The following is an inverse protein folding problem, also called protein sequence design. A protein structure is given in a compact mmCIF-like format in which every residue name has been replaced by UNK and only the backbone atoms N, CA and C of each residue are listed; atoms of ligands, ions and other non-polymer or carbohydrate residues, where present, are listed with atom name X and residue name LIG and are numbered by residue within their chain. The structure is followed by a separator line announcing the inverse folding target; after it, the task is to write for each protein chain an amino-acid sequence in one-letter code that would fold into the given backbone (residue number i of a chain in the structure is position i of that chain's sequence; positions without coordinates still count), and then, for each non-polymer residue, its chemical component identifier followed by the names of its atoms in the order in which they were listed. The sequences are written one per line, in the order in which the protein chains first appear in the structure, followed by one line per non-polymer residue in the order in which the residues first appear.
data_IF_812666678550
#
_entry.id   IF_812666678550
#
_cell.length_a   1.000
_cell.length_b   1.000
_cell.length_c   1.000
_cell.angle_alpha   90.00
_cell.angle_beta   90.00
_cell.angle_gamma   90.00
#
_symmetry.space_group_name_H-M   'P 1'
#
loop_
_entity.id
_entity.type
_entity.pdbx_description
1 polymer ?
#
# COMPACT_ATOMS: atom_id res chain seq x y z
N UNK A 1 -19.37 -27.06 -51.21
CA UNK A 1 -18.01 -26.91 -50.66
C UNK A 1 -17.60 -25.08 -50.71
N UNK A 2 -18.19 -24.03 -51.40
CA UNK A 2 -17.57 -22.82 -51.63
C UNK A 2 -18.21 -21.66 -50.52
N UNK A 3 -19.50 -21.98 -50.02
CA UNK A 3 -19.75 -21.20 -48.63
C UNK A 3 -19.10 -21.41 -47.66
N UNK A 4 -18.76 -23.22 -47.07
CA UNK A 4 -17.90 -23.31 -45.74
C UNK A 4 -16.71 -21.82 -46.10
N UNK A 5 -16.03 -22.40 -46.98
CA UNK A 5 -14.85 -21.62 -47.39
C UNK A 5 -14.94 -19.91 -46.67
N UNK A 6 -15.82 -19.73 -47.46
CA UNK A 6 -16.03 -18.18 -47.08
C UNK A 6 -16.66 -17.91 -46.14
N UNK A 7 -17.54 -18.99 -45.10
CA UNK A 7 -17.54 -18.56 -43.82
C UNK A 7 -16.37 -18.94 -42.61
N UNK A 8 -15.17 -20.09 -43.22
CA UNK A 8 -14.22 -20.22 -43.22
C UNK A 8 -13.02 -18.84 -42.80
N UNK A 9 -13.31 -18.25 -44.10
CA UNK A 9 -12.35 -16.86 -44.22
C UNK A 9 -12.61 -15.62 -44.08
N UNK A 10 -14.55 -15.50 -43.61
CA UNK A 10 -14.78 -14.59 -42.80
C UNK A 10 -14.59 -14.34 -41.51
N UNK A 11 -14.53 -15.83 -40.94
CA UNK A 11 -14.46 -15.66 -39.65
C UNK A 11 -13.10 -16.05 -39.15
N UNK A 12 -11.92 -16.11 -40.01
CA UNK A 12 -10.50 -15.68 -39.42
C UNK A 12 -10.36 -14.48 -40.36
N UNK A 13 -10.95 -13.59 -40.74
CA UNK A 13 -11.09 -11.78 -41.02
C UNK A 13 -11.70 -11.41 -39.87
N UNK A 14 -12.61 -11.94 -39.55
CA UNK A 14 -13.20 -11.50 -38.08
C UNK A 14 -12.08 -11.93 -36.71
N UNK A 15 -11.16 -12.46 -36.34
CA UNK A 15 -10.46 -13.17 -35.70
C UNK A 15 -9.40 -11.91 -36.08
N UNK A 16 -8.62 -11.59 -37.29
CA UNK A 16 -7.60 -10.55 -37.60
C UNK A 16 -8.15 -9.16 -37.55
N UNK A 17 -9.36 -9.06 -37.39
CA UNK A 17 -10.21 -7.43 -37.38
C UNK A 17 -10.20 -7.44 -36.40
N UNK A 18 -9.75 -7.87 -35.43
CA UNK A 18 -9.89 -7.04 -34.23
C UNK A 18 -9.10 -7.69 -32.85
N UNK A 19 -7.61 -7.55 -33.05
CA UNK A 19 -7.03 -7.74 -31.67
C UNK A 19 -7.60 -6.38 -30.50
N UNK A 20 -8.16 -7.10 -29.70
CA UNK A 20 -8.83 -6.69 -28.47
C UNK A 20 -7.71 -7.04 -27.69
N UNK A 21 -6.40 -6.84 -27.85
CA UNK A 21 -5.51 -7.38 -26.79
C UNK A 21 -5.27 -6.07 -26.05
N UNK A 22 -5.25 -6.30 -24.72
CA UNK A 22 -4.81 -5.15 -23.86
C UNK A 22 -3.25 -4.25 -24.06
N UNK A 23 -3.24 -3.43 -23.72
CA UNK A 23 -1.60 -3.38 -23.74
C UNK A 23 -1.00 -3.75 -22.47
N UNK A 24 0.58 -4.11 -22.73
CA UNK A 24 0.86 -5.10 -21.57
C UNK A 24 2.12 -4.09 -21.52
N UNK A 25 3.24 -3.74 -20.26
CA UNK A 25 4.39 -3.89 -19.94
C UNK A 25 4.51 -5.41 -19.88
N UNK A 26 6.27 -5.10 -20.30
CA UNK A 26 6.99 -6.64 -20.25
C UNK A 26 6.81 -7.16 -18.88
N UNK A 27 6.77 -8.15 -18.26
CA UNK A 27 6.52 -8.59 -17.18
C UNK A 27 8.14 -8.52 -16.13
N UNK A 28 8.96 -8.40 -17.14
CA UNK A 28 10.19 -7.89 -15.96
C UNK A 28 10.66 -6.56 -16.73
N UNK A 29 10.95 -5.32 -15.84
CA UNK A 29 11.49 -4.34 -16.54
C UNK A 29 11.81 -3.33 -15.08
N UNK A 30 12.30 -2.48 -16.27
CA UNK A 30 13.05 -1.22 -15.11
C UNK A 30 13.01 -0.32 -15.64
N UNK A 31 12.39 0.93 -14.94
CA UNK A 31 11.88 2.67 -15.98
C UNK A 31 11.91 3.92 -15.07
N UNK A 32 12.21 4.67 -15.47
CA UNK A 32 11.61 5.63 -14.66
C UNK A 32 10.62 6.67 -15.24
N UNK A 33 10.17 7.90 -14.15
CA UNK A 33 8.89 8.24 -14.95
C UNK A 33 9.05 10.05 -14.19
N UNK A 34 8.56 10.85 -14.07
CA UNK A 34 8.86 12.22 -13.38
C UNK A 34 10.15 12.91 -13.72
N UNK A 35 10.88 12.54 -15.21
CA UNK A 35 12.02 12.81 -15.42
C UNK A 35 12.96 12.78 -14.33
N UNK A 36 12.89 11.32 -14.54
CA UNK A 36 14.15 10.56 -13.35
C UNK A 36 13.90 10.41 -11.68
N UNK A 37 12.94 11.26 -11.27
CA UNK A 37 12.67 11.17 -10.07
C UNK A 37 12.15 9.91 -9.40
N UNK A 38 11.36 9.51 -10.52
CA UNK A 38 11.00 7.80 -9.66
C UNK A 38 11.80 6.61 -10.44
N UNK A 39 12.22 6.05 -9.52
CA UNK A 39 12.37 4.58 -10.67
C UNK A 39 11.84 3.87 -10.59
N UNK A 40 11.44 2.51 -10.99
CA UNK A 40 10.76 1.59 -10.58
C UNK A 40 11.18 0.30 -11.51
N UNK A 41 11.34 -0.92 -10.68
CA UNK A 41 11.58 -1.90 -10.75
C UNK A 41 10.97 -3.17 -10.66
N UNK A 42 10.34 -3.70 -11.77
CA UNK A 42 9.08 -4.94 -11.52
C UNK A 42 10.41 -6.12 -12.30
N UNK A 43 9.67 -7.07 -11.28
CA UNK A 43 9.75 -8.42 -11.50
C UNK A 43 8.83 -9.68 -11.36
N UNK A 44 8.06 -9.44 -12.12
CA UNK A 44 6.50 -10.34 -12.28
C UNK A 44 6.55 -11.44 -12.02
N UNK A 45 7.49 -12.28 -12.60
CA UNK A 45 8.04 -13.83 -12.40
C UNK A 45 8.78 -14.55 -11.28
N UNK A 46 9.62 -13.14 -10.32
CA UNK A 46 9.81 -13.35 -9.12
C UNK A 46 9.24 -13.12 -7.93
N UNK A 47 7.96 -11.79 -8.12
CA UNK A 47 6.73 -11.56 -7.94
C UNK A 47 7.77 -10.70 -6.72
N UNK A 48 8.24 -9.80 -7.17
CA UNK A 48 9.07 -8.64 -6.57
C UNK A 48 8.91 -6.99 -7.47
N UNK A 49 9.01 -6.06 -6.64
CA UNK A 49 8.97 -4.62 -7.33
C UNK A 49 9.88 -3.71 -5.90
N UNK A 50 10.03 -2.79 -6.55
CA UNK A 50 11.06 -1.80 -6.22
C UNK A 50 10.53 -0.50 -6.86
N UNK A 51 10.51 0.70 -5.29
CA UNK A 51 10.36 1.92 -6.17
C UNK A 51 11.15 2.82 -5.23
N UNK A 52 12.19 3.75 -5.80
CA UNK A 52 13.11 4.81 -5.27
C UNK A 52 12.11 6.37 -6.17
N UNK A 53 11.51 7.51 -5.10
CA UNK A 53 11.44 8.24 -5.48
C UNK A 53 11.97 9.92 -4.57
N UNK A 54 12.40 10.59 -5.40
CA UNK A 54 13.75 11.77 -5.30
C UNK A 54 12.73 13.10 -5.25
N UNK A 55 12.45 13.33 -3.58
CA UNK A 55 11.83 15.03 -3.90
C UNK A 55 13.05 15.85 -3.68
N UNK A 56 12.80 17.16 -4.66
CA UNK A 56 13.78 18.36 -4.83
C UNK A 56 14.09 18.57 -3.67
N UNK A 57 13.13 18.74 -1.99
CA UNK A 57 13.52 19.06 -0.99
C UNK A 57 14.06 18.09 0.36
N UNK A 58 14.26 16.48 -0.28
CA UNK A 58 15.13 15.67 0.30
C UNK A 58 16.47 14.93 -0.28
N UNK A 59 17.56 14.76 0.26
CA UNK A 59 18.28 14.34 -0.25
C UNK A 59 18.76 12.18 -0.49
N UNK A 60 17.67 11.97 0.66
CA UNK A 60 17.75 11.17 0.97
C UNK A 60 16.44 10.49 -0.23
N UNK A 61 16.52 9.73 -1.00
CA UNK A 61 15.27 8.78 -2.00
C UNK A 61 14.39 7.71 -0.58
N UNK A 62 13.13 8.05 -0.95
CA UNK A 62 12.08 7.23 -0.55
C UNK A 62 12.03 6.14 -1.14
N UNK A 63 12.71 4.72 -0.26
CA UNK A 63 12.84 3.84 -1.28
C UNK A 63 11.50 2.73 -0.63
N UNK A 64 10.66 1.91 -1.57
CA UNK A 64 9.44 0.90 -1.27
C UNK A 64 10.05 -0.57 -2.10
N UNK A 65 9.99 -1.11 -1.42
CA UNK A 65 10.00 -2.76 -2.50
C UNK A 65 8.49 -3.65 -1.88
N UNK A 66 8.35 -4.16 -2.37
CA UNK A 66 7.33 -5.00 -2.27
C UNK A 66 7.61 -6.89 -2.84
N UNK A 67 7.57 -7.43 -2.19
CA UNK A 67 8.04 -9.10 -2.43
C UNK A 67 6.80 -10.37 -1.54
N UNK A 68 6.89 -11.26 -2.27
CA UNK A 68 5.78 -12.16 -1.80
C UNK A 68 7.42 -13.04 -0.43
N UNK A 69 8.24 -13.08 -1.34
CA UNK A 69 9.31 -13.73 -0.45
C UNK A 69 10.31 -13.18 0.35
N UNK A 70 10.04 -12.36 1.56
CA UNK A 70 10.28 -11.17 1.69
C UNK A 70 11.55 -10.79 2.51
N UNK A 71 13.27 -11.38 2.14
CA UNK A 71 14.35 -11.83 2.45
C UNK A 71 14.60 -11.45 4.20
N UNK A 72 14.97 -11.70 4.71
CA UNK A 72 15.51 -11.93 6.24
C UNK A 72 14.20 -11.86 7.50
N UNK A 73 12.88 -12.15 6.93
CA UNK A 73 11.45 -12.51 7.27
C UNK A 73 11.67 -13.15 8.40
N UNK A 74 11.67 -13.47 9.92
CA UNK A 74 11.51 -14.32 10.76
C UNK A 74 10.82 -15.91 10.47
N UNK A 75 11.22 -16.90 10.57
CA UNK A 75 10.97 -17.92 9.83
C UNK A 75 9.35 -18.17 10.61
N UNK A 76 8.29 -18.58 9.67
CA UNK A 76 7.28 -18.96 10.33
C UNK A 76 6.24 -17.96 10.66
N UNK A 77 6.70 -16.20 10.70
CA UNK A 77 5.94 -15.53 10.64
C UNK A 77 4.81 -14.78 9.46
N UNK A 78 3.97 -13.76 9.72
CA UNK A 78 3.29 -13.87 8.57
C UNK A 78 3.87 -13.23 7.31
N UNK A 79 5.26 -12.52 7.31
CA UNK A 79 6.31 -12.38 6.99
C UNK A 79 6.87 -12.82 5.69
N UNK A 80 6.94 -14.01 6.55
CA UNK A 80 7.62 -15.13 5.75
C UNK A 80 7.02 -15.65 5.02
N UNK A 81 5.69 -15.84 5.02
CA UNK A 81 4.28 -16.82 4.06
C UNK A 81 3.94 -15.93 3.33
N UNK A 82 3.74 -14.17 3.80
CA UNK A 82 2.54 -13.89 2.68
C UNK A 82 3.11 -12.20 2.55
N UNK A 83 2.69 -11.81 1.43
CA UNK A 83 3.67 -10.10 0.91
C UNK A 83 3.96 -9.30 1.54
N UNK A 84 4.87 -9.09 1.70
CA UNK A 84 5.00 -7.41 2.65
C UNK A 84 5.71 -6.60 1.87
N UNK A 85 5.01 -5.35 2.30
CA UNK A 85 5.50 -3.66 1.57
C UNK A 85 6.34 -3.33 2.38
N UNK A 86 7.69 -3.35 2.12
CA UNK A 86 8.66 -2.51 2.94
C UNK A 86 8.49 -0.84 2.66
N UNK A 87 8.48 0.00 3.36
CA UNK A 87 9.32 1.68 3.07
C UNK A 87 10.16 1.76 3.92
N UNK A 88 11.13 2.45 3.34
CA UNK A 88 12.78 3.43 3.97
C UNK A 88 12.20 4.63 3.64
N UNK A 89 12.45 5.77 5.16
CA UNK A 89 12.38 7.22 4.53
C UNK A 89 11.00 7.54 4.51
N UNK A 90 10.07 7.01 5.09
CA UNK A 90 8.52 7.35 5.18
C UNK A 90 8.42 8.50 6.02
N UNK A 91 8.87 9.60 5.81
CA UNK A 91 8.44 10.88 6.60
C UNK A 91 9.86 11.62 6.72
N UNK A 92 9.45 13.17 7.18
CA UNK A 92 10.41 13.74 7.72
C UNK A 92 11.14 13.20 8.97
N UNK A 93 11.43 11.76 9.53
CA UNK A 93 11.83 11.61 10.71
C UNK A 93 12.76 10.11 10.19
N UNK A 94 13.07 10.27 9.02
CA UNK A 94 13.64 8.85 8.92
C UNK A 94 13.29 7.48 9.21
N UNK A 95 11.67 7.23 9.12
CA UNK A 95 11.03 6.10 10.01
C UNK A 95 11.00 5.19 8.85
N UNK A 96 11.22 4.12 8.78
CA UNK A 96 11.02 2.68 8.42
C UNK A 96 9.86 2.12 8.47
N UNK A 97 8.97 1.59 8.00
CA UNK A 97 7.62 1.11 7.93
C UNK A 97 7.41 -0.02 7.62
N UNK A 98 6.83 -1.39 7.89
CA UNK A 98 6.24 -2.07 6.87
C UNK A 98 4.65 -2.89 7.13
N UNK A 99 3.90 -3.29 6.06
CA UNK A 99 2.87 -3.75 6.10
C UNK A 99 2.71 -5.53 5.74
N UNK A 100 1.92 -6.21 6.40
CA UNK A 100 1.84 -7.52 5.66
C UNK A 100 0.66 -8.14 4.83
N UNK A 101 0.30 -8.38 3.82
CA UNK A 101 -1.06 -8.60 3.09
C UNK A 101 -1.35 -9.65 3.77
N UNK A 102 -1.95 -10.21 4.77
CA UNK A 102 -2.78 -11.16 5.24
C UNK A 102 -3.94 -11.07 6.06
N UNK A 103 -4.78 -12.34 6.69
CA UNK A 103 -5.96 -12.30 7.03
C UNK A 103 -5.94 -10.82 8.28
N UNK A 104 -5.54 -10.38 8.35
CA UNK A 104 -5.59 -9.30 9.65
C UNK A 104 -4.94 -8.50 9.96
N UNK A 105 -3.67 -8.07 8.24
CA UNK A 105 -3.05 -6.67 7.81
C UNK A 105 -3.54 -6.59 6.35
N UNK A 106 -3.07 -5.60 6.21
CA UNK A 106 -3.14 -5.05 4.90
C UNK A 106 -2.87 -3.18 4.14
N UNK A 107 -3.64 -3.06 3.87
CA UNK A 107 -3.53 -1.83 2.56
C UNK A 107 -3.88 -0.43 3.80
N UNK A 108 -2.89 -0.30 4.59
CA UNK A 108 -3.20 1.04 5.96
C UNK A 108 -1.62 2.22 4.62
N UNK A 109 -1.15 1.82 3.62
CA UNK A 109 -0.45 2.55 2.87
C UNK A 109 0.12 1.25 1.69
N UNK A 110 -0.33 1.85 0.56
CA UNK A 110 0.52 0.94 -1.11
C UNK A 110 0.81 2.16 -1.64
N UNK A 111 2.39 2.45 -2.03
CA UNK A 111 3.14 3.17 -2.92
C UNK A 111 3.04 2.21 -5.00
N UNK A 112 3.05 0.66 -4.67
CA UNK A 112 2.97 0.05 -6.10
C UNK A 112 1.38 0.41 -6.48
N UNK A 113 1.00 0.05 -7.85
CA UNK A 113 -0.15 0.42 -8.08
C UNK A 113 -1.17 -0.70 -7.70
N UNK A 114 -2.21 0.20 -7.75
CA UNK A 114 -3.37 -0.02 -6.59
C UNK A 114 -4.40 -1.34 -7.12
N UNK A 115 -4.04 -1.58 -8.42
CA UNK A 115 -4.77 -2.65 -8.72
C UNK A 115 -4.15 -3.97 -8.71
N UNK A 116 -2.58 -3.72 -8.41
CA UNK A 116 -2.47 -5.32 -7.78
C UNK A 116 -2.74 -5.70 -6.22
N UNK A 117 -3.67 -4.62 -5.39
CA UNK A 117 -3.92 -5.32 -4.55
C UNK A 117 -5.59 -5.81 -4.05
N UNK A 118 -5.75 -6.74 -3.25
CA UNK A 118 -7.37 -6.72 -3.14
C UNK A 118 -7.61 -7.05 -1.72
N UNK A 119 -7.45 -5.83 -1.04
CA UNK A 119 -7.66 -5.54 0.67
C UNK A 119 -6.54 -6.03 1.11
N UNK A 120 -6.68 -7.80 1.54
CA UNK A 120 -5.58 -8.55 1.91
C UNK A 120 -4.98 -9.53 1.48
N UNK A 121 -4.79 -9.38 0.03
CA UNK A 121 -3.63 -9.70 -0.69
C UNK A 121 -3.35 -8.84 -1.85
N UNK A 122 -1.74 -9.64 -2.04
CA UNK A 122 -1.26 -8.59 -2.95
C UNK A 122 -0.52 -9.25 -3.91
N UNK A 123 -0.61 -9.32 -5.48
CA UNK A 123 -0.41 -9.67 -6.60
C UNK A 123 0.64 -9.19 -7.73
N UNK A 124 2.03 -8.87 -7.92
CA UNK A 124 2.86 -8.29 -8.73
C UNK A 124 2.49 -8.03 -10.27
N UNK A 125 1.53 -7.52 -11.13
CA UNK A 125 1.09 -8.13 -12.33
C UNK A 125 1.71 -6.68 -12.97
N UNK A 126 1.28 -6.87 -14.73
CA UNK A 126 1.45 -5.23 -15.26
C UNK A 126 1.17 -4.34 -14.52
N UNK A 127 1.99 -3.60 -14.78
CA UNK A 127 2.35 -2.10 -14.33
C UNK A 127 0.93 -1.04 -14.53
N UNK A 128 -0.07 -1.17 -15.91
CA UNK A 128 -0.60 -0.19 -16.25
C UNK A 128 -2.09 -0.98 -15.85
N UNK A 129 -3.04 -0.40 -16.00
CA UNK A 129 -4.55 -0.71 -15.65
C UNK A 129 -5.16 0.48 -16.22
N UNK A 130 -5.70 -0.18 -16.89
CA UNK A 130 -7.17 0.43 -17.73
C UNK A 130 -8.78 0.25 -17.82
N UNK A 131 -9.18 1.37 -17.40
CA UNK A 131 -10.59 1.26 -16.83
C UNK A 131 -11.45 1.12 -18.26
N UNK A 132 -10.58 1.38 -19.69
CA UNK A 132 -11.99 1.03 -20.79
C UNK A 132 -11.07 -0.15 -21.57
N UNK A 133 -11.92 -0.23 -22.50
CA UNK A 133 -11.27 -1.31 -23.47
C UNK A 133 -10.35 -0.53 -24.14
N UNK A 134 -9.19 -0.90 -24.74
CA UNK A 134 -8.03 -0.33 -25.69
C UNK A 134 -8.35 -1.12 -26.69
N UNK A 135 -8.27 0.39 -27.78
CA UNK A 135 -7.98 -0.37 -29.14
C UNK A 135 -6.74 0.12 -29.88
N UNK A 136 -6.19 -0.89 -30.43
CA UNK A 136 -4.92 -0.47 -31.03
C UNK A 136 -5.06 0.03 -32.29
N UNK A 137 -4.76 1.14 -32.48
CA UNK A 137 -4.35 2.16 -33.89
C UNK A 137 -3.98 1.17 -34.84
N UNK A 138 -4.53 1.19 -36.03
CA UNK A 138 -4.02 0.85 -37.62
C UNK A 138 -2.87 1.86 -38.21
N UNK A 139 -3.01 3.31 -37.53
CA UNK A 139 -2.20 4.03 -38.41
C UNK A 139 -0.94 3.68 -38.27
N UNK A 140 -0.15 4.60 -39.58
CA UNK A 140 0.95 3.99 -40.17
C UNK A 140 2.08 4.69 -39.75
N UNK A 141 2.37 5.17 -38.45
CA UNK A 141 3.64 5.45 -37.57
C UNK A 141 4.64 4.68 -38.11
N UNK A 142 5.70 4.77 -38.40
CA UNK A 142 7.12 3.63 -38.43
C UNK A 142 7.95 3.86 -37.44
N UNK A 143 7.82 4.49 -36.01
CA UNK A 143 8.42 4.31 -34.77
C UNK A 143 7.81 3.79 -33.77
N UNK A 144 6.50 4.07 -34.02
CA UNK A 144 5.48 3.85 -32.70
C UNK A 144 4.32 3.12 -33.06
N UNK A 145 4.14 2.47 -32.23
CA UNK A 145 2.37 1.29 -31.82
C UNK A 145 1.67 2.30 -31.12
N UNK A 146 0.56 2.69 -30.81
CA UNK A 146 -0.78 3.08 -30.40
C UNK A 146 -1.89 2.55 -29.70
N UNK A 147 -2.42 2.82 -28.98
CA UNK A 147 -3.74 2.20 -28.66
C UNK A 147 -4.36 3.58 -27.42
N UNK A 148 -5.73 3.36 -27.96
CA UNK A 148 -6.31 4.26 -27.62
C UNK A 148 -7.76 3.83 -26.73
N UNK A 149 -8.49 4.49 -25.46
CA UNK A 149 -9.54 3.67 -25.22
C UNK A 149 -10.18 4.23 -26.12
N UNK A 150 -11.66 3.01 -25.96
CA UNK A 150 -12.70 3.18 -27.02
C UNK A 150 -14.31 4.13 -26.22
N UNK A 151 -13.57 4.93 -25.20
CA UNK A 151 -14.30 6.18 -24.72
C UNK A 151 -13.65 6.99 -24.45
N UNK A 152 -14.35 8.08 -24.73
CA UNK A 152 -14.12 9.58 -24.49
C UNK A 152 -13.99 10.37 -23.45
N UNK A 153 -13.65 11.01 -22.66
CA UNK A 153 -13.41 11.97 -21.58
C UNK A 153 -13.88 13.35 -22.14
N UNK A 154 -14.78 14.13 -21.47
CA UNK A 154 -14.97 15.76 -21.35
C UNK A 154 -13.67 16.54 -20.44
N UNK A 155 -12.91 17.25 -21.22
CA UNK A 155 -12.21 17.87 -20.52
C UNK A 155 -12.87 19.27 -20.18
N UNK A 156 -12.27 20.20 -18.83
CA UNK A 156 -12.58 21.12 -18.66
C UNK A 156 -12.89 22.92 -19.58
N UNK A 157 -11.92 22.21 -21.12
CA UNK A 157 -12.16 23.11 -22.06
C UNK A 157 -12.86 22.78 -22.88
N UNK A 158 -13.98 21.61 -23.05
CA UNK A 158 -14.60 21.14 -23.43
C UNK A 158 -13.99 20.01 -24.92
N UNK A 159 -13.21 20.18 -24.91
CA UNK A 159 -12.56 18.88 -26.04
C UNK A 159 -12.94 17.27 -25.17
N UNK A 160 -12.85 16.37 -25.73
CA UNK A 160 -13.46 15.00 -25.94
C UNK A 160 -11.76 14.39 -26.49
N UNK A 161 -10.86 14.49 -25.93
CA UNK A 161 -10.10 13.25 -26.28
C UNK A 161 -10.14 12.07 -25.92
N UNK A 162 -9.40 10.67 -26.30
CA UNK A 162 -9.78 9.39 -25.85
C UNK A 162 -9.54 9.29 -24.57
N UNK A 163 -10.13 8.59 -23.43
CA UNK A 163 -9.91 8.74 -21.65
C UNK A 163 -8.67 8.53 -21.23
N UNK A 164 -8.06 7.36 -22.05
CA UNK A 164 -6.17 6.74 -21.89
C UNK A 164 -6.36 6.26 -23.28
N UNK A 165 -4.40 6.74 -23.68
CA UNK A 165 -4.21 6.64 -24.77
C UNK A 165 -2.27 6.15 -24.22
N UNK A 166 -2.13 5.06 -24.89
CA UNK A 166 -0.43 4.98 -24.54
C UNK A 166 0.06 4.26 -25.75
N UNK A 167 1.46 4.70 -25.65
CA UNK A 167 2.37 4.57 -26.57
C UNK A 167 3.32 3.48 -26.39
N UNK A 168 3.68 2.83 -27.38
CA UNK A 168 4.84 1.55 -27.48
C UNK A 168 5.78 2.19 -28.66
N UNK A 169 7.49 1.56 -28.30
CA UNK A 169 8.12 1.22 -29.81
C UNK A 169 7.89 0.62 -30.45
N UNK A 170 8.00 0.63 -32.35
CA UNK A 170 7.19 -0.20 -32.78
C UNK A 170 7.61 -1.46 -32.57
N UNK A 171 6.43 -2.35 -32.88
CA UNK A 171 6.50 -3.71 -32.88
C UNK A 171 7.54 -4.33 -31.76
N UNK A 172 7.62 -3.65 -30.06
CA UNK A 172 7.80 -4.05 -29.18
C UNK A 172 7.00 -3.79 -27.49
N UNK A 173 7.06 -4.41 -26.16
CA UNK A 173 6.74 -3.84 -25.60
C UNK A 173 7.03 -3.06 -24.15
N UNK A 174 7.77 -1.92 -25.48
CA UNK A 174 8.71 -1.00 -24.88
C UNK A 174 7.63 0.71 -24.18
N UNK A 175 7.36 0.50 -23.09
CA UNK A 175 6.36 1.99 -23.06
C UNK A 175 7.04 3.06 -23.26
N UNK A 176 6.56 3.65 -24.02
CA UNK A 176 6.93 5.49 -24.57
C UNK A 176 6.51 6.55 -23.54
N UNK A 177 4.81 6.55 -23.39
CA UNK A 177 3.92 7.62 -22.92
C UNK A 177 2.88 7.29 -22.42
N UNK A 178 1.87 7.55 -21.38
CA UNK A 178 0.48 7.46 -21.60
C UNK A 178 0.13 8.37 -21.07
N UNK A 179 -1.10 9.15 -21.91
CA UNK A 179 -1.78 9.95 -21.76
C UNK A 179 -3.61 9.62 -21.19
N UNK A 180 -3.89 10.33 -20.10
CA UNK A 180 -5.09 9.94 -19.75
C UNK A 180 -5.52 11.28 -18.92
N UNK A 181 -6.87 11.32 -19.22
CA UNK A 181 -7.37 12.14 -18.15
C UNK A 181 -8.30 11.37 -17.30
N UNK A 182 -7.40 12.62 -16.55
CA UNK A 182 -7.65 12.70 -14.44
C UNK A 182 -8.50 13.54 -13.69
N UNK A 183 -9.19 13.70 -13.08
CA UNK A 183 -9.95 14.60 -11.90
C UNK A 183 -9.03 14.67 -10.81
N UNK A 184 -8.68 15.86 -10.79
CA UNK A 184 -7.65 16.60 -10.05
C UNK A 184 -8.09 18.12 -9.12
N UNK A 185 -8.78 17.83 -8.33
CA UNK A 185 -9.39 19.03 -7.00
C UNK A 185 -10.56 18.41 -7.57
N UNK A 186 -11.40 19.74 -8.37
CA UNK A 186 -12.56 19.72 -9.07
C UNK A 186 -12.86 19.94 -10.57
N UNK A 187 -11.31 19.67 -11.07
CA UNK A 187 -11.59 19.76 -12.78
C UNK A 187 -10.78 18.24 -13.62
N UNK A 188 -11.65 18.45 -14.99
CA UNK A 188 -10.87 16.71 -15.66
C UNK A 188 -10.12 17.64 -16.44
N UNK A 189 -8.64 16.88 -16.27
CA UNK A 189 -7.69 17.66 -16.76
C UNK A 189 -7.11 15.99 -17.49
N UNK A 190 -6.14 16.33 -18.95
CA UNK A 190 -5.42 15.22 -19.46
C UNK A 190 -3.67 15.66 -18.88
N UNK A 191 -3.15 14.39 -18.66
CA UNK A 191 -2.10 14.23 -17.72
C UNK A 191 -1.83 13.16 -18.80
N UNK A 192 0.05 13.67 -18.94
CA UNK A 192 1.31 12.61 -19.65
C UNK A 192 1.91 12.10 -18.38
N UNK A 193 2.34 11.02 -18.56
CA UNK A 193 3.12 10.18 -17.65
C UNK A 193 4.27 9.36 -19.28
N UNK A 194 5.41 10.56 -19.16
CA UNK A 194 6.83 9.82 -19.95
C UNK A 194 7.43 8.55 -19.12
N UNK A 195 7.36 7.55 -20.53
CA UNK A 195 8.44 6.26 -19.63
C UNK A 195 9.83 6.42 -20.25
N UNK A 196 10.63 6.49 -19.27
CA UNK A 196 12.05 6.04 -19.88
C UNK A 196 12.44 4.68 -19.24
N UNK A 197 13.12 3.69 -20.42
CA UNK A 197 13.28 2.63 -20.07
C UNK A 197 14.81 2.66 -19.44
N UNK A 198 15.16 1.94 -18.76
CA UNK A 198 16.48 1.52 -18.18
C UNK A 198 16.76 0.17 -18.78
N UNK A 199 16.34 -0.68 -18.21
CA UNK A 199 16.26 -2.53 -18.95
C UNK A 199 15.18 -3.00 -19.02
N UNK A 200 15.23 -3.88 -19.72
CA UNK A 200 13.79 -4.94 -19.81
C UNK A 200 14.77 -6.18 -19.99
N UNK A 201 13.59 -6.88 -19.12
CA UNK A 201 14.10 -8.72 -18.60
C UNK A 201 14.26 -8.50 -17.41
N UNK A 202 14.94 -9.23 -17.23
CA UNK A 202 15.74 -9.53 -14.65
C UNK A 202 15.98 -8.25 -14.67
N UNK A 203 15.35 -7.50 -13.44
CA UNK A 203 15.71 -6.27 -12.79
C UNK A 203 17.60 -6.95 -12.24
N UNK A 204 18.12 -6.16 -12.64
CA UNK A 204 19.77 -6.25 -11.44
C UNK A 204 19.27 -5.91 -10.00
N UNK A 205 19.96 -7.39 -9.20
CA UNK A 205 19.75 -7.02 -7.92
C UNK A 205 19.83 -6.44 -7.20
N UNK A 206 20.80 -5.10 -7.54
CA UNK A 206 20.68 -3.53 -6.55
C UNK A 206 19.61 -2.99 -6.48
N UNK A 207 18.70 -3.56 -7.00
CA UNK A 207 17.47 -2.84 -6.66
C UNK A 207 16.94 -3.31 -5.65
N UNK A 208 16.93 -4.73 -4.90
CA UNK A 208 16.64 -5.64 -4.16
C UNK A 208 17.58 -5.91 -3.12
N UNK A 209 18.94 -5.40 -3.03
CA UNK A 209 20.17 -5.52 -2.20
C UNK A 209 20.18 -5.16 -1.33
N UNK A 210 19.29 -3.57 -1.25
CA UNK A 210 19.67 -2.62 -0.50
C UNK A 210 18.74 -2.90 1.13
N UNK A 211 17.80 -4.05 1.52
CA UNK A 211 16.60 -4.02 2.22
C UNK A 211 17.78 -4.76 3.50
N UNK A 212 17.36 -3.97 4.53
CA UNK A 212 18.10 -3.86 5.55
C UNK A 212 18.12 -4.90 6.53
N UNK A 213 18.98 -6.20 6.98
CA UNK A 213 18.95 -6.91 7.72
C UNK A 213 18.20 -6.72 8.47
N UNK A 214 17.80 -6.24 9.70
CA UNK A 214 17.26 -6.08 10.35
C UNK A 214 16.00 -5.23 10.62
N UNK A 215 15.29 -5.36 9.62
CA UNK A 215 14.06 -4.55 9.02
C UNK A 215 12.83 -4.73 9.74
N UNK A 216 12.76 -6.68 9.78
CA UNK A 216 12.00 -7.18 10.85
C UNK A 216 11.84 -7.06 12.48
N UNK A 217 12.74 -6.02 12.64
CA UNK A 217 13.06 -5.81 14.13
C UNK A 217 13.00 -4.31 14.67
N UNK A 218 13.46 -3.70 13.39
CA UNK A 218 13.93 -2.36 13.42
C UNK A 218 12.87 -1.17 13.08
N UNK A 219 11.91 -1.58 12.16
CA UNK A 219 10.57 -0.74 11.46
C UNK A 219 9.47 -1.39 12.38
N UNK A 220 8.63 -0.24 12.32
CA UNK A 220 7.31 -0.55 12.33
C UNK A 220 6.73 -1.33 11.37
N UNK A 221 6.17 -1.90 12.12
CA UNK A 221 4.67 -2.68 11.53
C UNK A 221 2.82 -2.27 11.89
N UNK A 222 3.01 -1.49 10.28
CA UNK A 222 1.69 -0.68 10.84
C UNK A 222 0.37 -1.57 10.54
N UNK A 223 0.31 -2.72 10.22
CA UNK A 223 -0.68 -3.70 10.53
C UNK A 223 -0.97 -3.80 12.35
N UNK A 224 -0.35 -3.36 13.38
CA UNK A 224 -0.40 -3.83 14.59
C UNK A 224 -0.53 -2.32 15.24
N UNK A 225 -2.24 -2.05 16.40
CA UNK A 225 -2.08 -1.36 16.88
C UNK A 225 -3.48 -1.52 17.50
N UNK A 226 -3.89 -0.56 18.40
CA UNK A 226 -5.06 -0.55 19.19
C UNK A 226 -6.24 -0.19 19.05
N UNK A 227 -7.42 -0.85 19.32
CA UNK A 227 -8.41 -0.48 19.72
C UNK A 227 -9.58 0.11 20.51
N UNK A 228 -10.01 0.72 20.34
CA UNK A 228 -10.82 1.65 21.47
C UNK A 228 -12.20 1.97 21.38
N UNK A 229 -13.42 1.42 22.19
CA UNK A 229 -14.66 1.72 22.22
C UNK A 229 -15.65 2.27 23.76
N UNK A 230 -15.97 3.11 23.50
CA UNK A 230 -15.96 4.51 23.00
C UNK A 230 -14.35 4.80 22.80
N UNK A 231 -13.93 5.80 21.79
CA UNK A 231 -12.90 6.58 22.28
C UNK A 231 -12.62 7.65 23.12
N UNK A 232 -13.75 8.29 23.05
CA UNK A 232 -13.98 9.27 24.71
C UNK A 232 -14.68 9.25 25.46
N UNK A 233 -14.85 9.94 26.56
CA UNK A 233 -15.39 9.92 27.56
C UNK A 233 -15.65 11.17 28.34
N UNK A 234 -16.74 11.43 28.84
CA UNK A 234 -16.97 12.60 29.71
C UNK A 234 -16.79 11.88 31.19
N UNK A 235 -16.29 12.15 32.10
CA UNK A 235 -15.93 11.22 33.20
C UNK A 235 -15.90 12.30 34.30
N UNK A 236 -17.09 12.26 34.93
CA UNK A 236 -17.44 13.20 36.28
C UNK A 236 -16.48 13.01 37.87
N UNK A 237 -16.32 13.60 38.42
CA UNK A 237 -16.09 13.74 39.48
C UNK A 237 -16.23 12.33 40.56
N UNK A 238 -15.73 11.14 40.90
CA UNK A 238 -16.32 10.05 41.57
C UNK A 238 -17.48 9.66 40.50
N UNK A 239 -17.49 9.40 39.15
CA UNK A 239 -17.55 8.43 38.30
C UNK A 239 -16.72 8.16 37.03
N UNK A 240 -16.74 6.75 36.40
CA UNK A 240 -16.53 5.65 36.12
C UNK A 240 -16.75 5.56 34.28
N UNK A 241 -15.64 5.69 33.52
CA UNK A 241 -16.78 5.29 31.92
C UNK A 241 -15.70 3.87 32.35
N UNK A 242 -16.42 3.09 31.01
CA UNK A 242 -15.87 2.08 30.28
C UNK A 242 -15.42 1.76 29.23
N UNK A 243 -14.04 1.39 28.67
CA UNK A 243 -13.56 1.86 27.63
C UNK A 243 -13.39 -0.49 27.59
N UNK A 244 -13.64 -0.13 26.00
CA UNK A 244 -13.44 -1.33 25.67
C UNK A 244 -12.37 -1.93 24.94
N UNK A 245 -11.03 -2.34 25.17
CA UNK A 245 -9.85 -2.33 24.53
C UNK A 245 -9.88 -4.11 23.69
N UNK A 246 -9.38 -3.49 22.84
CA UNK A 246 -8.74 -4.51 21.48
C UNK A 246 -7.26 -4.45 20.73
N UNK A 247 -7.15 -5.45 19.96
CA UNK A 247 -5.70 -5.18 19.15
C UNK A 247 -6.47 -5.69 17.93
N UNK A 248 -5.99 -4.67 16.93
CA UNK A 248 -6.56 -5.02 15.29
C UNK A 248 -5.83 -6.17 14.75
N UNK A 249 -4.55 -6.62 15.47
CA UNK A 249 -4.21 -7.56 14.93
C UNK A 249 -3.63 -8.48 16.27
N UNK A 250 -3.71 -9.85 15.38
CA UNK A 250 -2.60 -10.40 16.94
C UNK A 250 -0.97 -10.21 16.79
N UNK A 251 -0.32 -10.40 18.21
CA UNK A 251 1.00 -10.14 18.29
C UNK A 251 1.59 -11.93 17.46
N UNK A 252 2.49 -11.47 16.73
CA UNK A 252 2.68 -12.38 15.75
C UNK A 252 4.55 -11.75 15.18
N UNK A 253 5.43 -11.73 16.34
CA UNK A 253 7.00 -11.51 16.47
C UNK A 253 7.30 -12.69 17.08
N UNK A 254 8.03 -13.35 16.05
CA UNK A 254 8.17 -15.05 16.40
C UNK A 254 9.48 -15.07 17.14
N UNK A 255 10.18 -14.36 18.15
CA UNK A 255 11.16 -14.32 18.78
C UNK A 255 10.42 -13.54 20.30
N UNK A 256 9.29 -13.16 20.83
CA UNK A 256 8.81 -12.79 22.01
C UNK A 256 7.92 -13.64 22.48
N UNK A 257 7.20 -13.59 23.46
CA UNK A 257 6.75 -14.45 24.22
C UNK A 257 5.32 -14.51 23.54
N UNK A 258 5.03 -14.53 22.80
CA UNK A 258 3.17 -14.06 22.01
C UNK A 258 2.33 -13.28 22.65
N UNK A 259 3.37 -12.48 23.65
CA UNK A 259 2.19 -11.45 24.48
C UNK A 259 2.70 -9.88 24.35
N UNK A 260 1.22 -9.60 24.26
CA UNK A 260 1.65 -8.02 24.59
C UNK A 260 0.90 -7.54 25.76
N UNK A 261 1.58 -6.29 26.44
CA UNK A 261 1.43 -5.90 27.83
C UNK A 261 0.85 -4.67 27.79
N UNK A 262 -0.58 -4.27 27.97
CA UNK A 262 -0.69 -2.67 27.81
C UNK A 262 -1.35 -2.02 29.00
N UNK A 263 -0.54 -0.87 29.13
CA UNK A 263 -1.14 0.20 30.28
C UNK A 263 -1.42 1.45 29.34
N UNK A 264 -1.45 2.54 30.61
CA UNK A 264 -1.80 3.92 30.32
C UNK A 264 -0.91 5.00 31.61
N UNK A 265 -0.67 5.71 30.85
CA UNK A 265 -0.16 7.01 31.55
C UNK A 265 -1.42 8.06 31.30
N UNK A 266 -1.06 8.91 32.09
CA UNK A 266 -2.16 10.06 31.84
C UNK A 266 -0.96 11.41 32.00
N UNK A 267 -1.32 12.47 30.79
CA UNK A 267 -0.59 13.36 30.42
C UNK A 267 -0.42 14.53 31.42
N UNK A 268 -1.63 14.91 31.87
CA UNK A 268 -1.74 16.25 32.83
C UNK A 268 -1.83 15.83 34.16
N UNK A 269 -2.91 14.88 34.96
CA UNK A 269 -2.67 14.55 36.20
C UNK A 269 -2.48 13.11 36.72
N UNK A 270 -1.25 12.85 36.97
CA UNK A 270 -1.05 11.60 37.31
C UNK A 270 -2.02 10.74 38.50
N UNK A 271 -2.66 11.72 39.23
CA UNK A 271 -3.56 11.16 39.99
C UNK A 271 -4.31 11.39 40.35
N UNK A 272 -5.29 12.36 39.27
CA UNK A 272 -7.02 12.53 38.98
C UNK A 272 -7.61 11.22 38.51
N UNK A 273 -6.85 10.21 37.97
CA UNK A 273 -7.75 8.73 37.30
C UNK A 273 -7.08 7.62 38.39
N UNK A 274 -8.22 6.76 38.72
CA UNK A 274 -7.79 5.16 38.35
C UNK A 274 -8.25 4.25 38.10
N UNK A 275 -7.41 3.78 37.07
CA UNK A 275 -7.46 2.69 36.06
C UNK A 275 -7.38 1.54 36.97
N UNK A 276 -8.52 0.44 36.11
CA UNK A 276 -8.91 -1.01 36.79
C UNK A 276 -9.43 -1.27 35.32
N UNK A 277 -8.85 -2.56 35.55
CA UNK A 277 -7.24 -3.19 35.44
C UNK A 277 -6.09 -2.27 35.17
N UNK A 278 -5.08 -2.38 35.98
CA UNK A 278 -3.51 -1.57 35.78
C UNK A 278 -2.90 -1.65 34.52
N UNK A 279 -3.32 -3.38 34.00
CA UNK A 279 -2.39 -3.85 32.62
C UNK A 279 -3.68 -5.13 31.71
N UNK A 280 -3.58 -4.63 30.68
CA UNK A 280 -4.12 -5.81 30.15
C UNK A 280 -2.80 -6.69 29.10
N UNK A 281 -3.33 -7.92 29.44
CA UNK A 281 -2.69 -9.13 28.24
C UNK A 281 -3.26 -9.62 27.11
N UNK A 282 -2.61 -9.71 25.87
CA UNK A 282 -3.40 -9.95 24.88
C UNK A 282 -2.24 -11.11 24.06
N UNK A 283 -2.70 -11.38 23.40
CA UNK A 283 -1.51 -12.71 22.45
C UNK A 283 -2.49 -13.01 21.37
N UNK A 284 -2.31 -14.11 20.77
CA UNK A 284 -2.83 -14.80 19.58
C UNK A 284 -3.94 -15.19 19.57
N UNK A 285 -4.81 -15.81 20.55
CA UNK A 285 -6.13 -16.38 21.22
C UNK A 285 -6.91 -15.27 21.42
N UNK A 286 -6.69 -14.23 22.52
CA UNK A 286 -7.56 -13.30 22.71
C UNK A 286 -7.49 -11.86 22.29
N UNK A 287 -6.48 -11.41 21.31
CA UNK A 287 -6.03 -10.17 20.79
C UNK A 287 -7.32 -9.04 20.64
N UNK A 288 -8.82 -9.76 20.10
CA UNK A 288 -9.91 -9.25 19.72
C UNK A 288 -10.95 -9.10 20.48
N UNK A 289 -10.77 -9.64 21.41
CA UNK A 289 -11.55 -10.25 22.57
C UNK A 289 -11.33 -8.50 23.18
N UNK A 290 -13.04 -8.07 23.38
CA UNK A 290 -12.76 -6.59 24.27
C UNK A 290 -12.60 -7.18 25.46
N UNK A 291 -11.17 -6.27 26.28
CA UNK A 291 -11.21 -6.47 27.36
C UNK A 291 -11.84 -5.00 28.14
N UNK A 292 -12.46 -5.01 29.54
CA UNK A 292 -12.96 -3.84 29.91
C UNK A 292 -11.79 -2.99 30.47
N UNK A 293 -11.46 -1.64 30.56
CA UNK A 293 -10.90 -0.76 31.35
C UNK A 293 -12.14 0.26 31.86
N UNK A 294 -12.10 0.13 32.83
CA UNK A 294 -12.44 1.27 33.52
C UNK A 294 -11.61 2.37 33.83
N UNK A 295 -12.15 3.67 33.60
CA UNK A 295 -11.46 4.71 34.20
C UNK A 295 -12.36 5.61 35.28
N UNK A 296 -11.72 5.61 36.66
CA UNK A 296 -12.89 6.71 37.63
C UNK A 296 -12.12 7.81 37.97
N UNK A 297 -12.84 8.94 37.68
CA UNK A 297 -11.91 10.60 38.10
C UNK A 297 -12.43 10.79 39.69
N UNK A 298 -10.87 10.79 40.39
CA UNK A 298 -11.23 10.75 41.98
C UNK A 298 -11.05 12.24 42.04
N UNK A 299 -9.85 13.21 41.32
CA UNK A 299 -9.91 14.64 41.33
C UNK A 299 -10.31 15.54 40.31
N UNK A 300 -10.47 16.49 40.35
CA UNK A 300 -10.80 17.78 39.24
C UNK A 300 -9.50 17.98 37.94
N UNK A 301 -9.88 17.22 37.13
CA UNK A 301 -8.32 17.03 35.83
C UNK A 301 -9.16 18.50 34.95
N UNK A 302 -8.06 18.85 33.99
CA UNK A 302 -8.80 19.57 32.63
C UNK A 302 -8.59 18.12 31.74
N UNK A 303 -9.53 18.63 30.79
CA UNK A 303 -9.12 17.05 29.41
C UNK A 303 -8.10 16.86 29.56
N UNK A 304 -8.05 15.56 29.57
CA UNK A 304 -6.84 14.83 29.52
C UNK A 304 -6.39 13.56 28.69
N UNK A 305 -5.26 13.26 28.40
CA UNK A 305 -4.93 12.36 27.83
C UNK A 305 -4.24 11.02 28.24
N UNK A 306 -5.43 9.97 27.80
CA UNK A 306 -4.38 8.57 28.43
C UNK A 306 -3.67 7.96 27.29
N UNK A 307 -2.49 7.90 27.21
CA UNK A 307 -1.21 7.62 26.49
C UNK A 307 -1.05 5.92 26.68
N UNK A 308 -1.40 4.88 25.75
CA UNK A 308 -1.06 3.47 26.06
C UNK A 308 0.35 3.46 26.07
N UNK A 309 0.60 2.81 26.94
CA UNK A 309 2.47 1.97 26.89
C UNK A 309 1.79 0.52 26.45
N UNK A 310 2.99 0.33 25.57
CA UNK A 310 3.21 -0.98 24.49
C UNK A 310 4.14 -1.39 24.87
N UNK A 311 4.16 -3.03 25.38
CA UNK A 311 5.26 -3.55 25.86
C UNK A 311 5.05 -5.37 24.97
N UNK A 312 6.14 -5.56 24.04
CA UNK A 312 6.54 -6.64 23.28
C UNK A 312 6.27 -6.99 21.93
N UNK A 313 6.41 -7.63 21.28
CA UNK A 313 5.73 -8.35 19.96
C UNK A 313 6.02 -7.50 18.98
N UNK A 314 6.55 -5.82 18.65
CA UNK A 314 6.85 -5.05 17.76
C UNK A 314 5.95 -4.11 18.21
N UNK A 315 4.98 -4.11 18.86
CA UNK A 315 4.16 -2.85 19.76
C UNK A 315 4.72 -2.02 20.57
N UNK A 316 6.05 -2.34 21.14
CA UNK A 316 7.48 -1.28 21.60
C UNK A 316 7.76 -0.23 20.25
N UNK A 317 7.59 -0.28 19.13
CA UNK A 317 7.79 -0.01 17.50
C UNK A 317 6.77 1.15 17.52
N UNK A 318 5.59 1.08 17.98
CA UNK A 318 4.37 1.56 17.75
C UNK A 318 4.30 3.31 18.18
N UNK A 319 4.57 3.99 17.85
CA UNK A 319 3.74 5.66 18.55
C UNK A 319 2.94 5.34 19.58
N UNK A 320 3.33 6.06 20.82
CA UNK A 320 2.02 5.37 21.58
C UNK A 320 0.72 6.93 21.58
N UNK A 321 1.46 7.82 20.64
CA UNK A 321 0.64 9.13 20.71
C UNK A 321 -0.59 9.10 19.39
N UNK A 322 -0.24 7.71 18.67
CA UNK A 322 -1.56 7.40 17.35
C UNK A 322 -2.34 6.52 18.31
N UNK A 323 -2.65 5.81 19.86
CA UNK A 323 -3.81 5.21 20.10
C UNK A 323 -4.15 6.15 21.36
N UNK A 324 -4.12 7.65 21.90
CA UNK A 324 -4.84 7.53 22.94
C UNK A 324 -6.30 8.07 23.44
N UNK A 325 -6.40 7.54 24.69
CA UNK A 325 -7.80 7.89 25.20
C UNK A 325 -8.41 8.94 25.50
N UNK A 326 -9.22 9.83 24.75
CA UNK A 326 -9.60 10.96 25.57
C UNK A 326 -10.66 11.01 26.37
N UNK A 327 -10.16 11.91 27.70
CA UNK A 327 -10.98 12.18 28.90
C UNK A 327 -11.72 13.35 29.22
N UNK A 328 -12.73 14.01 29.15
CA UNK A 328 -13.53 15.41 29.64
C UNK A 328 -13.70 15.53 30.58
#
# INVERSE_FOLDING_TARGET
MMKILLYLISFILFYYLGECAQPYFPLQIVFSIDNDQTIIAIDEINQRAYQSVTYSFSPVPQISYALQHFPYATPDSPQSKYYVQLLLGYSSLESCVYTTYWKYGGNYFNVFPSHWLNGNSFEIKNYLNFTYTMIYSNNSSPDEDYWYANEKCEIQDGSKPPCQEIYFKKNTEIPLQLTQVVYRGFRFIQTTTNYKIISMGKPDEKYFNSIPKNWSTACEDLDLGLSYYPEFATVRLHQSAEFHVSLSTPPHRIDGNGTVRVQWNTTECIDCFTLSPKEFTFNINNFQEKQILTITRIKNAPKTLLIPILYGEGFDLIPPQRFPIYID
#
